data_IF_453942737662
#
_entry.id   IF_453942737662
#
_cell.length_a   1.000
_cell.length_b   1.000
_cell.length_c   1.000
_cell.angle_alpha   90.00
_cell.angle_beta   90.00
_cell.angle_gamma   90.00
#
_symmetry.space_group_name_H-M   'P 1'
#
loop_
_entity.id
_entity.type
_entity.pdbx_description
1 polymer ?
#
# COMPACT_ATOMS: atom_id res chain seq x y z
N UNK A 1 10.93 -30.42 -18.00
CA UNK A 1 12.42 -29.50 -19.16
C UNK A 1 12.35 -28.20 -18.88
N UNK A 2 13.29 -27.82 -18.64
CA UNK A 2 13.81 -26.04 -18.29
C UNK A 2 13.41 -25.95 -20.06
N UNK A 3 12.96 -24.76 -20.14
CA UNK A 3 12.85 -23.43 -21.34
C UNK A 3 13.11 -22.04 -20.77
N UNK A 4 14.72 -21.34 -21.13
CA UNK A 4 15.15 -20.58 -20.86
C UNK A 4 14.20 -19.08 -21.14
N UNK A 5 13.26 -18.42 -20.48
CA UNK A 5 12.98 -16.86 -20.93
C UNK A 5 13.92 -16.13 -21.60
N UNK A 6 14.06 -15.84 -22.87
CA UNK A 6 14.75 -14.99 -23.79
C UNK A 6 14.18 -13.32 -23.33
N UNK A 7 15.15 -12.96 -22.83
CA UNK A 7 14.77 -11.47 -21.95
C UNK A 7 15.70 -10.57 -23.37
N UNK A 8 14.38 -8.84 -24.05
CA UNK A 8 15.18 -8.32 -25.24
C UNK A 8 15.79 -7.04 -24.61
N UNK A 9 16.87 -7.20 -24.65
CA UNK A 9 17.53 -5.20 -24.90
C UNK A 9 17.31 -4.87 -26.20
N UNK A 10 17.08 -3.79 -26.20
CA UNK A 10 17.28 -2.46 -27.52
C UNK A 10 16.59 -1.69 -26.90
N UNK A 11 17.56 -0.55 -26.60
CA UNK A 11 17.27 1.11 -27.28
C UNK A 11 19.00 1.50 -26.84
N UNK A 12 19.90 2.40 -27.37
CA UNK A 12 20.75 2.94 -27.22
C UNK A 12 20.58 4.17 -28.15
N UNK A 13 20.78 5.79 -27.93
CA UNK A 13 20.78 6.46 -28.83
C UNK A 13 22.01 7.05 -28.97
N UNK A 14 22.40 7.44 -30.23
CA UNK A 14 23.72 8.00 -30.24
C UNK A 14 23.62 9.81 -29.93
N UNK A 15 24.85 10.30 -29.58
CA UNK A 15 25.18 11.94 -29.54
C UNK A 15 25.15 12.24 -30.86
N UNK A 16 24.89 13.58 -31.47
CA UNK A 16 25.81 14.04 -32.69
C UNK A 16 25.30 15.55 -32.11
N UNK A 17 26.32 16.47 -32.16
CA UNK A 17 26.71 17.84 -32.07
C UNK A 17 25.62 18.47 -33.26
N UNK A 18 25.22 19.78 -32.95
CA UNK A 18 25.67 20.70 -33.70
C UNK A 18 25.11 22.10 -32.96
N UNK A 19 26.01 22.87 -33.40
CA UNK A 19 25.94 24.83 -32.89
C UNK A 19 26.84 25.31 -33.91
N UNK A 20 26.49 26.63 -34.12
CA UNK A 20 26.17 27.18 -32.94
C UNK A 20 25.58 28.91 -33.98
N UNK A 21 25.50 29.50 -32.74
CA UNK A 21 25.50 31.38 -33.33
C UNK A 21 24.11 32.15 -33.74
N UNK A 22 23.72 32.82 -33.55
CA UNK A 22 23.61 34.29 -32.78
C UNK A 22 22.39 34.99 -32.50
N UNK A 23 22.24 36.17 -32.02
CA UNK A 23 21.16 36.67 -31.59
C UNK A 23 21.49 38.50 -32.30
N UNK A 24 20.18 39.62 -31.77
CA UNK A 24 19.41 39.98 -31.71
C UNK A 24 18.60 41.28 -32.70
N UNK A 25 17.80 41.22 -31.84
CA UNK A 25 16.62 42.93 -32.05
C UNK A 25 16.03 43.24 -33.77
N UNK A 26 15.02 43.85 -33.43
CA UNK A 26 14.18 44.52 -32.48
C UNK A 26 12.80 45.20 -33.65
N UNK A 27 11.85 45.77 -33.46
CA UNK A 27 11.32 46.54 -31.62
C UNK A 27 9.83 47.31 -32.41
N UNK A 28 9.26 47.68 -31.56
CA UNK A 28 7.97 48.76 -31.90
C UNK A 28 6.55 47.79 -32.37
N UNK A 29 5.31 47.95 -31.84
CA UNK A 29 4.58 49.41 -31.29
C UNK A 29 3.34 49.31 -30.36
N UNK A 30 3.17 50.09 -29.54
CA UNK A 30 1.75 50.47 -28.45
C UNK A 30 0.55 50.28 -29.36
N UNK A 31 -0.57 49.75 -28.38
CA UNK A 31 -1.53 50.68 -28.11
C UNK A 31 -2.29 50.11 -26.87
N UNK A 32 -3.36 51.05 -26.12
CA UNK A 32 -4.48 50.59 -25.26
C UNK A 32 -5.04 51.56 -25.48
N UNK A 33 -6.47 51.22 -24.89
CA UNK A 33 -7.30 52.58 -24.08
C UNK A 33 -7.92 51.76 -22.95
N UNK A 34 -8.78 52.24 -21.89
CA UNK A 34 -9.37 52.01 -20.73
C UNK A 34 -11.07 52.43 -21.06
N UNK A 35 -11.58 51.28 -20.58
CA UNK A 35 -13.51 51.65 -20.86
C UNK A 35 -14.32 51.27 -20.00
N UNK A 36 -14.14 51.48 -18.87
CA UNK A 36 -16.08 51.37 -17.94
C UNK A 36 -16.84 50.25 -17.97
N UNK A 37 -17.27 49.45 -17.46
CA UNK A 37 -18.75 48.77 -16.89
C UNK A 37 -20.27 49.22 -17.43
N UNK A 38 -20.92 48.16 -17.20
CA UNK A 38 -22.34 48.18 -16.46
C UNK A 38 -22.71 46.70 -16.82
N UNK A 39 -23.31 46.30 -15.26
CA UNK A 39 -24.44 45.47 -15.35
C UNK A 39 -25.58 45.61 -15.75
N UNK A 40 -26.71 44.86 -16.41
CA UNK A 40 -28.20 44.97 -15.78
C UNK A 40 -28.59 43.65 -15.04
N UNK A 41 -30.12 43.74 -14.61
CA UNK A 41 -30.46 43.07 -13.69
C UNK A 41 -32.09 43.17 -13.40
N UNK A 42 -32.80 42.80 -14.50
CA UNK A 42 -34.42 42.35 -14.07
C UNK A 42 -34.34 40.66 -14.42
N UNK A 43 -35.73 40.29 -13.98
CA UNK A 43 -37.02 40.23 -12.99
C UNK A 43 -38.02 40.03 -13.85
N UNK A 44 -38.55 39.01 -13.47
CA UNK A 44 -40.28 38.64 -12.84
C UNK A 44 -40.10 37.07 -13.45
N UNK A 45 -41.16 35.76 -13.07
CA UNK A 45 -42.44 36.47 -11.43
C UNK A 45 -43.71 35.46 -11.91
N UNK A 46 -43.81 33.94 -11.86
CA UNK A 46 -45.24 33.61 -11.90
C UNK A 46 -45.03 32.65 -10.77
N UNK A 47 -46.42 31.88 -10.24
CA UNK A 47 -47.10 30.75 -9.70
C UNK A 47 -48.59 31.25 -8.90
N UNK A 48 -49.01 29.98 -8.50
CA UNK A 48 -49.34 28.62 -8.89
C UNK A 48 -50.83 28.20 -9.17
N UNK A 49 -50.51 27.22 -9.32
CA UNK A 49 -52.06 26.50 -9.21
C UNK A 49 -52.79 25.29 -8.25
N UNK A 50 -53.55 24.98 -7.99
CA UNK A 50 -54.42 23.86 -7.05
C UNK A 50 -55.57 23.08 -7.40
N UNK A 51 -55.58 21.87 -7.40
CA UNK A 51 -56.61 20.71 -7.21
C UNK A 51 -56.36 19.58 -6.84
N UNK A 52 -56.64 18.90 -5.85
CA UNK A 52 -58.10 18.33 -5.46
C UNK A 52 -58.12 16.99 -5.72
N UNK A 53 -58.37 16.13 -4.78
CA UNK A 53 -59.16 15.94 -3.59
C UNK A 53 -60.23 14.73 -4.18
N UNK A 54 -60.68 13.57 -4.01
CA UNK A 54 -60.26 12.97 -2.86
C UNK A 54 -60.60 11.09 -3.71
N UNK A 55 -60.28 10.27 -3.12
CA UNK A 55 -60.40 10.08 -2.05
C UNK A 55 -59.89 8.45 -1.11
N UNK A 56 -60.56 7.48 -1.15
CA UNK A 56 -60.27 6.32 -0.33
C UNK A 56 -60.73 5.06 -0.66
N UNK A 57 -60.28 4.30 -0.49
CA UNK A 57 -60.78 2.45 -0.44
C UNK A 57 -59.65 2.03 0.98
N UNK A 58 -60.49 1.16 1.97
CA UNK A 58 -59.40 0.37 3.05
C UNK A 58 -59.55 -1.33 3.10
N UNK A 59 -58.84 -1.58 3.30
CA UNK A 59 -58.79 -3.68 3.91
C UNK A 59 -57.70 -3.30 5.04
N UNK A 60 -58.36 -4.60 6.10
CA UNK A 60 -57.52 -4.37 7.31
C UNK A 60 -58.02 -5.77 7.72
N UNK A 61 -56.50 -5.99 8.73
CA UNK A 61 -56.19 -7.32 9.27
C UNK A 61 -56.12 -8.88 8.49
N UNK A 62 -55.42 -9.56 9.61
CA UNK A 62 -55.81 -10.13 10.53
C UNK A 62 -54.20 -10.32 11.44
N UNK A 63 -54.07 -10.66 12.53
CA UNK A 63 -53.19 -10.67 13.62
C UNK A 63 -53.25 -12.25 14.08
N UNK A 64 -52.50 -13.16 14.51
CA UNK A 64 -52.28 -14.34 15.45
C UNK A 64 -51.55 -15.14 14.59
N UNK A 65 -50.89 -16.29 15.52
CA UNK A 65 -50.15 -16.25 16.80
C UNK A 65 -48.95 -16.63 17.38
N UNK A 66 -48.57 -16.52 18.33
CA UNK A 66 -47.20 -17.74 18.92
C UNK A 66 -46.76 -18.47 18.25
N UNK A 67 -45.33 -18.43 18.91
CA UNK A 67 -44.62 -19.76 18.92
C UNK A 67 -44.64 -20.63 20.62
N UNK A 68 -44.02 -21.60 20.75
CA UNK A 68 -43.05 -21.81 21.28
C UNK A 68 -41.97 -22.99 21.26
N UNK A 69 -40.84 -23.17 21.26
CA UNK A 69 -39.75 -24.31 22.21
C UNK A 69 -39.70 -25.42 21.36
N UNK A 70 -38.65 -26.38 22.42
CA UNK A 70 -37.97 -27.87 22.03
C UNK A 70 -37.84 -28.01 20.91
N UNK A 71 -36.34 -28.77 20.16
CA UNK A 71 -35.55 -29.58 21.30
C UNK A 71 -36.30 -31.01 21.35
N UNK A 72 -35.63 -31.93 20.79
CA UNK A 72 -35.24 -32.94 21.36
C UNK A 72 -33.52 -33.72 20.54
N UNK A 73 -32.61 -34.12 21.39
CA UNK A 73 -31.82 -35.04 20.93
C UNK A 73 -32.07 -36.01 21.85
N UNK A 74 -31.52 -37.46 21.22
CA UNK A 74 -31.49 -38.60 21.96
C UNK A 74 -30.80 -39.74 21.66
N UNK A 75 -30.29 -41.12 21.93
CA UNK A 75 -29.03 -41.61 21.60
C UNK A 75 -29.48 -43.15 21.26
N UNK A 76 -29.06 -43.68 20.77
CA UNK A 76 -29.45 -45.09 20.38
C UNK A 76 -28.86 -46.07 19.36
N UNK A 77 -27.36 -46.36 19.16
CA UNK A 77 -26.70 -47.41 19.81
C UNK A 77 -26.93 -48.78 19.50
N UNK A 78 -26.36 -49.74 18.70
CA UNK A 78 -26.46 -50.75 17.79
C UNK A 78 -25.51 -51.33 17.69
N UNK A 79 -24.49 -52.84 18.08
CA UNK A 79 -23.65 -53.49 17.93
C UNK A 79 -23.35 -53.84 15.56
N UNK A 80 -22.48 -54.19 15.37
CA UNK A 80 -21.34 -54.80 15.66
C UNK A 80 -20.19 -55.09 15.08
N UNK A 81 -18.80 -55.33 14.36
CA UNK A 81 -18.26 -56.37 13.41
C UNK A 81 -17.54 -55.69 12.26
N UNK A 82 -16.56 -55.48 12.11
CA UNK A 82 -15.71 -54.88 11.15
C UNK A 82 -14.11 -54.90 11.37
N UNK A 83 -13.35 -55.81 10.65
CA UNK A 83 -11.67 -55.85 11.12
C UNK A 83 -11.03 -54.17 10.75
N UNK A 84 -9.55 -54.54 11.05
CA UNK A 84 -9.05 -52.97 11.16
C UNK A 84 -8.24 -53.08 9.93
N UNK A 85 -7.97 -52.31 8.76
CA UNK A 85 -7.07 -52.35 7.74
C UNK A 85 -5.28 -52.02 8.43
N UNK A 86 -4.28 -52.52 7.48
CA UNK A 86 -3.29 -52.26 7.80
C UNK A 86 -2.57 -51.26 8.03
N UNK A 87 -1.15 -51.46 8.41
CA UNK A 87 -0.31 -49.86 9.06
C UNK A 87 0.55 -49.80 7.78
N UNK A 88 0.60 -48.56 8.22
CA UNK A 88 2.19 -48.22 6.74
C UNK A 88 3.12 -48.68 7.09
N UNK A 89 3.88 -48.58 5.89
CA UNK A 89 5.56 -48.91 6.01
C UNK A 89 5.83 -47.55 6.53
N UNK A 90 6.98 -47.88 7.15
CA UNK A 90 8.14 -46.89 7.35
C UNK A 90 8.82 -45.93 6.75
N UNK A 91 9.06 -44.67 6.56
CA UNK A 91 9.73 -43.43 6.11
C UNK A 91 11.25 -43.53 6.01
N UNK A 92 11.69 -44.02 4.79
CA UNK A 92 13.46 -44.16 5.00
C UNK A 92 14.31 -42.86 5.49
N UNK A 93 15.27 -43.08 6.28
CA UNK A 93 16.24 -42.29 6.95
C UNK A 93 16.88 -40.82 5.54
N UNK A 94 17.36 -40.05 6.03
CA UNK A 94 18.23 -38.59 5.60
C UNK A 94 19.48 -39.17 5.15
N UNK A 95 19.34 -38.93 3.75
CA UNK A 95 20.76 -38.98 2.82
C UNK A 95 20.73 -37.61 3.17
N UNK A 96 22.09 -37.13 3.77
CA UNK A 96 23.10 -36.11 3.81
C UNK A 96 23.58 -35.62 1.96
N UNK A 97 23.59 -35.04 1.50
CA UNK A 97 24.38 -34.64 0.05
C UNK A 97 24.71 -32.91 -0.09
N UNK A 98 25.83 -32.54 0.82
CA UNK A 98 26.26 -31.14 0.56
C UNK A 98 26.86 -30.86 -1.02
N UNK A 99 26.05 -29.43 -1.55
CA UNK A 99 26.23 -29.39 -2.62
C UNK A 99 26.47 -27.66 -2.57
N UNK A 100 27.90 -27.42 -2.27
CA UNK A 100 27.55 -25.66 -2.22
C UNK A 100 27.66 -25.53 -3.78
N UNK A 101 27.53 -23.86 -4.07
CA UNK A 101 27.81 -23.02 -5.08
C UNK A 101 26.71 -23.35 -6.47
N UNK A 102 25.70 -22.33 -6.33
CA UNK A 102 25.69 -20.89 -7.27
C UNK A 102 24.95 -19.87 -6.42
N UNK A 103 25.24 -19.18 -6.43
CA UNK A 103 24.19 -18.12 -6.43
C UNK A 103 24.96 -16.30 -5.93
N UNK A 104 24.95 -15.59 -6.73
CA UNK A 104 25.73 -14.32 -7.04
C UNK A 104 24.37 -12.82 -7.36
N UNK A 105 24.51 -12.11 -6.55
CA UNK A 105 24.26 -10.57 -6.03
C UNK A 105 22.59 -10.51 -6.27
N UNK A 106 22.02 -9.98 -5.27
CA UNK A 106 21.29 -9.04 -5.58
C UNK A 106 19.77 -9.46 -6.37
N UNK A 107 18.96 -10.32 -5.40
CA UNK A 107 17.85 -10.52 -5.47
C UNK A 107 16.76 -9.93 -4.04
N UNK A 108 17.22 -9.13 -3.68
CA UNK A 108 16.65 -8.26 -2.86
C UNK A 108 15.95 -6.61 -2.51
N UNK A 109 15.00 -6.40 -3.67
CA UNK A 109 14.19 -5.06 -3.16
C UNK A 109 13.10 -5.59 -2.98
N UNK A 110 12.70 -6.53 -2.92
CA UNK A 110 10.83 -7.75 -3.18
C UNK A 110 10.51 -8.39 -2.18
N UNK A 111 11.28 -8.52 -1.15
CA UNK A 111 11.15 -9.26 0.12
C UNK A 111 10.69 -8.48 1.18
N UNK A 112 10.29 -7.47 1.18
CA UNK A 112 9.29 -7.15 2.55
C UNK A 112 8.29 -7.24 3.07
N UNK A 113 8.24 -9.07 2.52
CA UNK A 113 7.22 -9.66 3.08
C UNK A 113 7.22 -9.75 4.88
N UNK A 114 5.64 -9.45 5.18
CA UNK A 114 5.69 -9.36 6.28
C UNK A 114 5.67 -10.86 7.12
N UNK A 115 7.16 -10.90 8.32
CA UNK A 115 7.36 -12.11 8.73
C UNK A 115 6.40 -12.88 9.74
N UNK A 116 5.39 -12.64 9.34
CA UNK A 116 3.87 -13.05 9.93
C UNK A 116 3.64 -14.66 10.69
N UNK A 117 4.44 -15.57 9.30
CA UNK A 117 4.22 -16.74 9.30
C UNK A 117 5.26 -17.41 9.01
N UNK A 118 5.66 -17.24 10.61
CA UNK A 118 6.72 -18.49 11.34
C UNK A 118 6.28 -19.15 12.47
N UNK A 119 4.83 -19.78 12.39
CA UNK A 119 4.31 -20.32 13.37
C UNK A 119 4.48 -21.66 12.91
N UNK A 120 5.60 -22.59 13.47
CA UNK A 120 5.22 -24.16 13.36
C UNK A 120 4.40 -24.71 14.37
N UNK A 121 3.05 -24.96 14.14
CA UNK A 121 2.24 -26.02 15.01
C UNK A 121 2.43 -26.95 15.29
N UNK A 122 2.65 -27.19 16.77
CA UNK A 122 2.97 -28.22 17.98
C UNK A 122 1.69 -28.33 18.37
N UNK A 123 1.23 -29.65 18.28
CA UNK A 123 -0.36 -30.27 19.26
C UNK A 123 0.69 -30.36 20.76
N UNK A 124 -0.80 -29.76 21.77
CA UNK A 124 -0.54 -29.85 23.17
C UNK A 124 -0.48 -31.27 23.37
N UNK A 125 0.61 -31.54 23.95
CA UNK A 125 0.79 -32.80 25.15
C UNK A 125 0.07 -32.96 26.00
N UNK A 126 -0.44 -34.10 26.46
CA UNK A 126 -1.62 -34.10 27.70
C UNK A 126 -0.27 -33.54 28.57
N UNK A 127 -1.28 -33.42 29.97
CA UNK A 127 -1.02 -33.03 31.30
C UNK A 127 0.52 -31.79 31.29
N UNK A 128 0.53 -31.41 32.59
CA UNK A 128 1.72 -31.03 32.77
C UNK A 128 1.78 -29.42 32.73
N UNK A 129 0.79 -28.45 33.70
CA UNK A 129 1.17 -27.27 34.17
C UNK A 129 1.58 -26.37 32.83
N UNK A 130 1.36 -25.64 32.54
CA UNK A 130 1.42 -24.31 31.62
C UNK A 130 1.69 -23.09 32.32
N UNK A 131 3.05 -23.47 32.40
CA UNK A 131 4.16 -21.98 32.55
C UNK A 131 3.71 -21.44 31.71
N UNK A 132 3.55 -19.70 31.62
CA UNK A 132 3.94 -19.36 30.22
C UNK A 132 5.38 -18.63 30.38
N UNK A 133 6.30 -19.43 29.23
CA UNK A 133 7.29 -19.19 29.31
C UNK A 133 7.07 -18.17 28.33
N UNK A 134 7.21 -16.84 28.97
CA UNK A 134 7.93 -15.76 28.74
C UNK A 134 8.79 -15.92 27.15
N UNK A 135 8.59 -16.10 26.21
CA UNK A 135 9.81 -15.74 24.65
C UNK A 135 9.63 -14.54 24.92
N UNK A 136 11.00 -14.20 25.31
CA UNK A 136 11.36 -12.82 24.84
C UNK A 136 11.21 -12.03 23.49
N UNK A 137 10.86 -11.03 23.31
CA UNK A 137 10.29 -10.82 22.13
C UNK A 137 11.43 -10.70 21.28
N UNK A 138 11.23 -11.60 19.94
CA UNK A 138 12.32 -11.19 19.23
C UNK A 138 12.41 -10.24 18.66
N UNK A 139 13.46 -9.16 18.52
CA UNK A 139 13.89 -8.31 17.88
C UNK A 139 14.19 -8.55 16.22
N UNK A 140 13.52 -7.36 15.75
CA UNK A 140 13.68 -7.82 13.99
C UNK A 140 15.12 -7.01 13.35
N UNK A 141 15.94 -7.84 12.79
CA UNK A 141 17.45 -7.57 12.41
C UNK A 141 17.32 -7.22 11.24
N UNK A 142 18.03 -5.92 10.91
CA UNK A 142 18.31 -5.26 9.41
C UNK A 142 19.35 -4.98 9.33
N UNK A 143 20.45 -5.77 8.34
CA UNK A 143 21.36 -5.59 8.03
C UNK A 143 21.79 -4.41 6.87
N UNK A 144 22.52 -2.96 6.73
CA UNK A 144 22.64 -2.45 6.32
C UNK A 144 23.61 -2.71 4.33
N UNK A 145 23.56 -2.77 3.85
CA UNK A 145 23.37 -3.26 2.33
C UNK A 145 25.27 -3.19 2.68
N UNK A 146 26.32 -2.58 3.07
CA UNK A 146 27.73 -2.37 3.05
C UNK A 146 28.17 -3.69 3.91
N UNK A 147 27.17 -4.05 5.20
CA UNK A 147 27.31 -4.56 5.55
C UNK A 147 28.24 -4.37 7.35
N UNK A 148 28.35 -3.32 7.58
CA UNK A 148 29.29 -2.49 8.30
C UNK A 148 28.46 -2.09 9.34
N UNK A 149 27.26 -1.72 9.40
CA UNK A 149 25.62 -1.75 9.99
C UNK A 149 24.47 -3.13 10.40
N UNK A 150 24.14 -3.11 11.76
CA UNK A 150 22.84 -3.76 12.00
C UNK A 150 22.18 -3.27 12.75
N UNK A 151 20.68 -2.82 12.27
CA UNK A 151 19.89 -2.52 13.58
C UNK A 151 18.85 -3.91 14.02
N UNK A 152 19.08 -3.23 15.51
CA UNK A 152 18.06 -4.44 16.47
C UNK A 152 16.51 -3.30 16.70
N UNK A 153 15.65 -3.64 15.80
CA UNK A 153 14.68 -3.28 15.67
C UNK A 153 13.70 -3.56 17.42
N UNK A 154 13.31 -3.21 18.22
CA UNK A 154 13.00 -3.48 19.42
C UNK A 154 10.95 -3.27 19.29
N UNK A 155 10.80 -4.89 19.67
CA UNK A 155 9.16 -4.87 19.26
C UNK A 155 8.40 -5.46 20.18
N UNK A 156 7.22 -5.46 20.86
CA UNK A 156 6.58 -6.52 21.87
C UNK A 156 6.03 -7.71 20.72
N UNK A 157 5.85 -8.77 21.64
CA UNK A 157 5.53 -9.90 21.55
C UNK A 157 4.52 -10.17 20.47
N UNK A 158 3.23 -9.66 21.10
CA UNK A 158 2.09 -8.90 21.27
C UNK A 158 1.62 -7.75 20.82
N UNK A 159 0.88 -7.35 20.08
CA UNK A 159 0.06 -5.56 20.15
C UNK A 159 -0.85 -5.65 21.32
N UNK A 160 -1.09 -4.66 22.19
CA UNK A 160 -2.47 -4.18 22.78
C UNK A 160 -3.48 -4.64 22.10
N UNK A 161 -4.69 -5.14 23.37
CA UNK A 161 -5.86 -5.62 22.94
C UNK A 161 -6.57 -4.07 22.32
N UNK A 162 -5.98 -2.69 22.55
CA UNK A 162 -7.29 -1.47 22.21
C UNK A 162 -6.41 -1.12 20.79
N UNK A 163 -5.27 -1.75 19.99
CA UNK A 163 -4.52 -1.66 18.59
C UNK A 163 -5.35 -2.85 18.27
N UNK A 164 -6.32 -4.06 18.53
CA UNK A 164 -7.25 -4.78 18.11
C UNK A 164 -8.70 -4.27 17.27
N UNK A 165 -8.61 -3.44 19.08
CA UNK A 165 -10.34 -3.09 18.58
C UNK A 165 -10.66 -1.88 17.85
N UNK A 166 -9.77 -1.18 17.34
CA UNK A 166 -9.59 0.18 16.28
C UNK A 166 -10.37 -0.43 15.24
N UNK A 167 -11.76 0.79 15.00
CA UNK A 167 -12.25 0.26 13.74
C UNK A 167 -11.47 0.68 12.39
N UNK A 168 -11.78 -0.59 11.48
CA UNK A 168 -11.46 -0.41 10.51
C UNK A 168 -12.23 -0.47 9.17
N UNK A 169 -11.84 0.61 8.73
CA UNK A 169 -12.34 0.79 6.78
C UNK A 169 -11.80 -0.37 6.19
N UNK A 170 -12.64 -0.56 5.21
CA UNK A 170 -13.01 -2.11 4.36
C UNK A 170 -13.12 -1.96 2.85
N UNK A 171 -12.34 -1.44 2.01
CA UNK A 171 -12.31 -1.11 1.04
C UNK A 171 -11.42 -1.37 -0.15
N UNK A 172 -11.89 -2.02 -1.31
CA UNK A 172 -10.67 -2.69 -1.97
C UNK A 172 -10.11 -3.56 -2.10
N UNK A 173 -10.39 -5.03 -0.92
CA UNK A 173 -9.45 -5.30 -0.73
C UNK A 173 -8.37 -4.63 0.63
N UNK A 174 -9.01 -3.61 1.30
CA UNK A 174 -7.63 -2.60 1.77
C UNK A 174 -8.35 -2.38 3.28
N UNK A 175 -7.49 -2.66 4.38
CA UNK A 175 -8.47 -2.72 5.47
C UNK A 175 -7.35 -1.24 6.21
N UNK A 176 -7.87 -0.08 6.78
CA UNK A 176 -7.40 1.23 6.67
C UNK A 176 -7.99 1.75 8.21
N UNK A 177 -7.38 2.38 8.98
CA UNK A 177 -7.20 3.10 9.98
C UNK A 177 -7.29 4.30 9.50
N UNK A 178 -8.57 5.18 9.73
CA UNK A 178 -8.72 6.80 9.43
C UNK A 178 -8.21 7.37 9.64
N UNK A 179 -7.54 7.10 11.36
CA UNK A 179 -7.50 8.00 12.45
C UNK A 179 -5.77 8.50 12.08
N UNK A 180 -5.24 7.43 11.59
CA UNK A 180 -3.70 7.46 11.42
C UNK A 180 -3.43 7.74 9.77
N UNK A 181 -4.13 7.29 8.72
CA UNK A 181 -4.39 7.39 7.45
C UNK A 181 -3.03 6.32 7.09
N UNK A 182 -3.55 5.09 7.62
CA UNK A 182 -2.73 3.62 7.05
C UNK A 182 -3.45 2.65 7.25
N UNK A 183 -2.63 1.53 6.94
CA UNK A 183 -3.16 0.43 7.28
C UNK A 183 -3.38 -0.08 8.96
N UNK A 184 -4.59 -0.90 8.83
CA UNK A 184 -4.86 -0.45 10.38
C UNK A 184 -4.38 -1.97 11.23
N UNK A 185 -3.97 -2.81 10.49
CA UNK A 185 -3.14 -3.89 11.18
C UNK A 185 -1.87 -4.32 11.35
N UNK A 186 -1.04 -2.59 11.32
CA UNK A 186 0.51 -2.51 11.44
C UNK A 186 1.13 -3.33 12.46
N UNK A 187 1.91 -3.78 12.12
CA UNK A 187 3.19 -4.75 13.87
C UNK A 187 3.71 -3.11 14.00
N UNK A 188 4.29 -2.61 15.01
CA UNK A 188 5.21 -1.62 15.12
C UNK A 188 6.33 -1.67 16.03
N UNK A 189 7.44 -1.29 15.80
CA UNK A 189 8.87 -1.11 16.82
C UNK A 189 8.70 -0.09 18.24
N UNK A 190 9.37 -0.56 19.04
CA UNK A 190 9.12 0.28 20.44
C UNK A 190 10.56 1.01 20.24
N UNK A 191 11.73 0.57 19.34
CA UNK A 191 13.13 1.31 19.94
C UNK A 191 13.55 0.83 18.20
N UNK A 192 14.96 1.87 18.63
CA UNK A 192 16.03 1.07 17.56
C UNK A 192 17.19 1.01 17.77
N UNK A 193 17.98 -0.05 18.44
CA UNK A 193 19.22 0.14 18.88
C UNK A 193 20.37 -0.10 17.42
N UNK A 194 20.91 0.59 17.31
CA UNK A 194 22.25 0.14 16.47
C UNK A 194 23.31 -0.33 16.44
N UNK A 195 24.23 -1.05 16.06
CA UNK A 195 25.50 -1.78 16.17
C UNK A 195 25.59 -1.88 15.11
N UNK A 196 27.87 -1.17 14.83
CA UNK A 196 28.40 -1.81 13.84
C UNK A 196 28.54 -3.59 13.89
N UNK A 197 28.76 -3.97 12.66
CA UNK A 197 29.43 -5.08 12.82
C UNK A 197 30.97 -5.23 12.42
N UNK A 198 31.68 -5.96 13.52
CA UNK A 198 33.21 -6.10 12.88
C UNK A 198 33.68 -7.11 12.11
N UNK A 199 34.54 -7.35 11.84
CA UNK A 199 35.22 -7.97 10.80
C UNK A 199 35.51 -9.44 11.55
N UNK A 200 35.82 -9.62 12.78
CA UNK A 200 35.17 -10.75 13.46
C UNK A 200 33.83 -11.31 12.72
N UNK A 201 33.14 -10.69 13.09
CA UNK A 201 31.32 -10.86 13.09
C UNK A 201 30.86 -10.50 14.71
N UNK A 202 31.03 -10.02 15.56
CA UNK A 202 31.19 -9.46 16.79
C UNK A 202 30.35 -7.91 16.30
N UNK A 203 29.30 -7.95 17.38
CA UNK A 203 28.48 -6.55 17.26
C UNK A 203 29.22 -5.54 18.21
N UNK A 204 29.96 -4.36 17.75
CA UNK A 204 29.69 -3.39 18.91
C UNK A 204 28.33 -2.93 19.55
N UNK A 205 29.05 -2.00 20.84
CA UNK A 205 28.30 -1.74 21.50
C UNK A 205 26.86 -1.05 21.15
N UNK A 206 25.60 -1.14 21.58
CA UNK A 206 24.15 -0.67 21.37
C UNK A 206 24.16 0.66 21.23
N UNK A 207 24.10 1.40 20.20
CA UNK A 207 23.50 2.90 19.90
C UNK A 207 22.29 3.07 19.95
N UNK A 208 21.40 2.90 20.94
CA UNK A 208 19.68 3.80 20.93
C UNK A 208 19.39 4.74 20.44
N UNK A 209 19.02 4.92 19.62
CA UNK A 209 17.98 5.92 18.27
C UNK A 209 16.99 6.75 19.59
N UNK A 210 16.95 7.92 19.82
CA UNK A 210 16.32 8.65 21.44
C UNK A 210 16.07 10.00 20.42
N UNK A 211 14.98 10.50 21.19
CA UNK A 211 15.12 11.93 21.05
C UNK A 211 13.03 12.13 19.97
N UNK A 212 12.45 10.77 19.99
CA UNK A 212 11.42 10.74 19.52
C UNK A 212 10.47 10.40 20.52
N UNK A 213 8.90 11.23 20.61
CA UNK A 213 8.45 11.07 22.01
C UNK A 213 8.46 9.81 22.70
N UNK A 214 8.55 10.28 24.00
CA UNK A 214 7.60 8.97 24.85
C UNK A 214 6.42 7.83 24.35
N UNK A 215 5.95 6.63 24.11
CA UNK A 215 4.73 5.61 23.74
C UNK A 215 5.05 5.62 22.51
N UNK A 216 6.58 6.40 22.01
CA UNK A 216 5.79 6.06 20.20
C UNK A 216 6.17 4.86 19.74
N UNK A 217 4.86 4.49 18.32
CA UNK A 217 5.25 3.10 18.00
C UNK A 217 6.06 3.72 16.43
N UNK A 218 6.86 3.00 16.06
CA UNK A 218 7.86 3.33 15.23
C UNK A 218 7.37 2.21 13.79
N UNK A 219 7.05 2.83 12.68
CA UNK A 219 7.04 2.19 12.05
C UNK A 219 7.53 2.14 10.59
N UNK A 220 8.29 1.36 9.23
CA UNK A 220 8.67 1.80 7.87
C UNK A 220 10.30 1.90 8.40
N UNK A 221 11.03 1.66 8.79
CA UNK A 221 12.12 2.04 8.98
C UNK A 221 13.33 1.80 7.77
N UNK A 222 13.69 2.65 7.46
CA UNK A 222 14.88 2.59 6.00
C UNK A 222 15.94 3.18 6.53
N UNK A 223 17.02 2.84 6.19
CA UNK A 223 18.56 3.36 5.77
C UNK A 223 18.35 4.52 4.32
N UNK A 224 19.57 5.59 4.24
CA UNK A 224 19.89 5.96 3.48
C UNK A 224 21.34 5.85 2.72
N UNK A 225 21.18 6.01 1.45
CA UNK A 225 22.09 4.71 0.91
C UNK A 225 23.58 5.38 1.05
N UNK A 226 23.72 5.74 1.68
CA UNK A 226 25.13 6.03 2.65
C UNK A 226 25.53 5.36 3.88
N UNK A 227 24.32 5.21 4.42
CA UNK A 227 23.97 4.56 5.68
C UNK A 227 24.30 5.76 6.97
N UNK A 228 24.53 6.61 6.53
CA UNK A 228 24.31 7.84 7.43
C UNK A 228 23.25 8.04 8.17
N UNK A 229 22.72 8.01 7.35
CA UNK A 229 20.79 8.96 8.17
C UNK A 229 19.67 6.83 8.45
N UNK A 230 18.69 7.31 9.20
CA UNK A 230 17.79 6.11 9.04
C UNK A 230 16.53 7.24 8.85
N UNK A 231 15.62 6.84 8.35
CA UNK A 231 14.45 7.69 7.95
C UNK A 231 13.44 6.72 8.79
N UNK A 232 12.44 6.69 9.17
CA UNK A 232 11.29 6.07 9.73
C UNK A 232 9.80 6.70 10.24
N UNK A 233 8.72 5.95 9.95
CA UNK A 233 7.62 7.04 10.84
C UNK A 233 7.12 6.67 11.95
N UNK A 234 6.61 7.59 12.71
CA UNK A 234 6.37 8.06 14.02
C UNK A 234 5.00 8.45 14.19
N UNK A 235 3.89 7.70 15.09
CA UNK A 235 2.53 8.12 15.88
C UNK A 235 2.60 7.76 16.74
N UNK A 236 1.99 8.68 17.52
CA UNK A 236 1.96 7.88 19.45
C UNK A 236 0.17 8.03 19.38
N UNK A 237 0.40 7.10 20.19
CA UNK A 237 -1.31 6.64 20.60
C UNK A 237 -1.80 8.34 21.94
N UNK A 238 -2.60 8.60 21.64
CA UNK A 238 -3.03 9.97 22.68
C UNK A 238 -4.03 8.97 23.69
N UNK A 239 -3.98 9.75 24.94
CA UNK A 239 -5.43 9.23 25.74
C UNK A 239 -6.81 10.14 25.16
N UNK A 240 -7.33 9.76 25.45
CA UNK A 240 -9.11 10.07 24.86
C UNK A 240 -9.62 9.75 23.56
N UNK A 241 -8.56 8.49 22.78
CA UNK A 241 -9.28 8.23 21.64
C UNK A 241 -8.43 8.82 20.15
N UNK A 242 -8.08 10.27 20.61
CA UNK A 242 -7.65 10.97 19.84
C UNK A 242 -5.94 10.23 19.40
N UNK A 243 -5.23 10.31 18.21
CA UNK A 243 -4.52 9.57 17.89
C UNK A 243 -3.78 10.63 16.89
N UNK A 244 -2.42 11.09 16.96
CA UNK A 244 -1.39 11.23 16.20
C UNK A 244 -1.01 10.63 14.70
N UNK A 245 -1.62 11.30 13.86
CA UNK A 245 -1.42 10.74 12.51
C UNK A 245 0.04 10.63 12.22
N UNK A 246 0.70 9.96 11.39
CA UNK A 246 1.88 9.37 11.38
C UNK A 246 2.88 10.44 10.70
N UNK A 247 4.28 10.54 11.01
CA UNK A 247 4.72 11.34 10.98
C UNK A 247 6.02 10.86 10.35
N UNK A 248 7.03 11.64 9.57
CA UNK A 248 8.17 10.68 9.39
C UNK A 248 9.27 11.72 9.89
N UNK A 249 10.18 11.00 10.06
CA UNK A 249 11.48 11.33 11.33
C UNK A 249 12.83 10.73 10.67
N UNK A 250 13.79 11.55 11.03
CA UNK A 250 15.16 10.99 10.60
C UNK A 250 16.14 10.86 12.00
N UNK A 251 16.41 9.88 12.18
CA UNK A 251 18.14 9.53 12.80
C UNK A 251 19.13 9.99 12.17
N UNK A 252 20.26 10.82 12.43
CA UNK A 252 21.37 10.66 12.84
C UNK A 252 22.51 9.17 13.28
N UNK A 253 22.87 8.52 12.31
CA UNK A 253 23.62 7.22 13.12
C UNK A 253 24.95 7.13 13.44
N UNK A 254 25.65 8.45 13.75
CA UNK A 254 26.34 8.57 14.47
C UNK A 254 25.97 9.10 15.98
N UNK A 255 25.27 10.10 16.03
CA UNK A 255 24.81 10.65 17.47
C UNK A 255 23.64 9.40 17.79
N UNK A 256 23.19 8.55 16.93
CA UNK A 256 21.51 8.33 17.62
C UNK A 256 20.32 9.16 17.51
N UNK A 257 20.37 10.68 17.35
CA UNK A 257 19.68 11.53 17.69
C UNK A 257 18.26 11.87 16.22
N UNK A 258 17.51 11.45 16.98
CA UNK A 258 16.21 11.52 15.93
C UNK A 258 15.75 13.02 16.08
N UNK A 259 15.26 13.66 14.94
CA UNK A 259 14.18 14.77 14.44
C UNK A 259 13.38 14.19 13.34
N UNK A 260 12.18 15.37 13.60
CA UNK A 260 11.28 15.20 12.81
C UNK A 260 11.75 15.54 11.26
N UNK A 261 11.34 14.99 10.21
CA UNK A 261 11.91 15.46 8.76
C UNK A 261 11.11 16.81 8.47
N UNK A 262 9.64 17.19 8.49
CA UNK A 262 8.82 18.40 8.25
C UNK A 262 8.83 19.20 9.91
N UNK A 263 9.35 20.32 9.61
CA UNK A 263 9.21 21.21 10.64
C UNK A 263 7.67 21.89 10.77
N UNK A 264 6.88 22.05 9.79
CA UNK A 264 5.57 22.04 10.05
C UNK A 264 4.65 20.57 10.66
N UNK A 265 3.71 21.36 11.78
CA UNK A 265 2.97 20.43 12.37
C UNK A 265 1.71 19.69 11.26
N UNK A 266 1.37 20.08 10.09
CA UNK A 266 0.27 19.83 9.37
C UNK A 266 0.92 19.03 8.38
N UNK A 267 2.01 18.42 7.90
CA UNK A 267 2.13 17.57 7.01
C UNK A 267 2.35 15.93 7.93
N UNK A 268 1.34 15.31 7.61
CA UNK A 268 1.36 13.55 7.45
C UNK A 268 1.21 12.69 6.39
N UNK A 269 2.32 11.67 6.60
CA UNK A 269 2.36 10.43 5.88
C UNK A 269 1.10 9.99 5.66
N UNK A 270 0.72 9.82 4.46
CA UNK A 270 0.05 8.79 3.90
C UNK A 270 0.19 7.70 3.54
N UNK A 271 0.18 6.43 4.26
CA UNK A 271 0.72 5.43 4.54
C UNK A 271 -0.45 3.96 4.46
N UNK A 272 -1.63 3.78 3.43
CA UNK A 272 -2.29 3.10 2.62
C UNK A 272 -1.84 2.04 1.72
N UNK A 273 -0.63 2.59 1.06
CA UNK A 273 0.44 1.75 -0.11
C UNK A 273 1.86 2.14 0.07
N UNK A 274 2.12 2.74 -0.49
CA UNK A 274 3.56 3.17 -0.78
C UNK A 274 4.14 4.20 0.22
N UNK A 275 5.26 4.46 1.58
CA UNK A 275 4.71 5.86 2.35
C UNK A 275 5.60 6.75 1.94
N UNK A 276 7.63 5.94 1.92
CA UNK A 276 8.54 7.11 1.69
C UNK A 276 10.01 6.12 1.03
N UNK A 277 10.74 6.76 0.37
CA UNK A 277 12.00 6.05 -0.08
C UNK A 277 12.86 7.65 -0.33
N UNK A 278 14.02 6.96 0.27
CA UNK A 278 15.20 7.70 -0.43
C UNK A 278 15.59 7.56 -2.08
N UNK A 279 15.61 8.59 -2.22
CA UNK A 279 15.81 9.18 -3.39
C UNK A 279 17.35 9.40 -3.63
N UNK A 280 18.52 9.78 -2.79
CA UNK A 280 19.61 9.81 -2.82
C UNK A 280 19.99 10.15 -1.11
N UNK A 281 21.21 9.92 -0.77
CA UNK A 281 21.81 9.90 0.45
C UNK A 281 21.12 11.29 1.95
N UNK A 282 20.60 12.36 1.08
CA UNK A 282 20.20 13.64 1.77
C UNK A 282 18.64 14.13 1.52
N UNK A 283 17.67 13.46 0.54
CA UNK A 283 16.32 13.39 0.06
C UNK A 283 15.57 12.43 0.38
N UNK A 284 14.43 12.30 0.60
CA UNK A 284 13.10 11.73 1.01
C UNK A 284 12.13 12.22 0.18
N UNK A 285 11.41 11.12 -1.01
CA UNK A 285 10.45 11.05 -1.75
C UNK A 285 9.79 10.30 -0.56
N UNK A 286 7.92 11.53 -0.12
CA UNK A 286 6.88 10.81 0.49
C UNK A 286 5.42 11.34 -0.06
N UNK A 287 5.27 10.48 0.77
CA UNK A 287 3.78 10.00 0.39
C UNK A 287 3.00 10.70 1.57
N UNK A 288 2.25 12.24 1.01
CA UNK A 288 1.88 12.66 2.18
C UNK A 288 0.25 12.76 1.72
N UNK A 289 -0.46 13.35 2.95
CA UNK A 289 -1.48 13.35 2.89
C UNK A 289 -1.93 14.70 2.24
N UNK A 290 -2.47 14.81 1.03
CA UNK A 290 -3.14 16.25 0.57
C UNK A 290 -3.90 17.11 1.38
N UNK A 291 -3.12 18.39 1.18
CA UNK A 291 -3.67 19.79 2.63
C UNK A 291 -4.96 20.41 1.98
N UNK A 292 -5.24 19.87 0.37
CA UNK A 292 -6.72 20.35 0.01
C UNK A 292 -7.71 19.17 0.67
N UNK A 293 -7.69 18.33 0.80
CA UNK A 293 -8.87 17.47 1.36
C UNK A 293 -10.13 17.16 2.05
N UNK A 294 -9.92 17.98 2.72
CA UNK A 294 -10.90 18.30 3.27
C UNK A 294 -11.35 17.14 4.66
N UNK A 295 -12.82 17.36 5.27
CA UNK A 295 -13.33 16.01 5.56
C UNK A 295 -13.59 15.01 4.94
N UNK A 296 -13.38 13.76 5.42
CA UNK A 296 -14.34 12.61 4.85
C UNK A 296 -15.69 12.64 4.18
N UNK A 297 -16.23 12.15 2.84
CA UNK A 297 -17.15 12.17 2.27
C UNK A 297 -18.77 11.39 3.28
N UNK A 298 -20.02 12.00 3.10
CA UNK A 298 -20.69 11.41 3.86
C UNK A 298 -21.39 10.54 2.91
N UNK A 299 -21.50 9.42 3.60
CA UNK A 299 -22.99 8.70 3.51
C UNK A 299 -24.21 9.08 3.31
N UNK A 300 -24.75 8.90 1.72
CA UNK A 300 -25.78 8.89 1.30
C UNK A 300 -27.12 8.52 2.19
N UNK A 301 -27.83 9.09 2.63
CA UNK A 301 -29.26 8.42 3.29
C UNK A 301 -29.59 7.47 2.24
N UNK A 302 -29.84 8.12 0.66
CA UNK A 302 -30.86 7.52 -0.30
C UNK A 302 -29.49 6.66 -1.51
N UNK A 303 -29.51 5.85 -1.52
CA UNK A 303 -28.38 5.19 -3.04
C UNK A 303 -28.87 5.83 -3.86
N UNK A 304 -27.52 6.13 -4.84
CA UNK A 304 -27.98 7.20 -5.87
C UNK A 304 -28.66 6.30 -7.19
N UNK A 305 -28.77 4.67 -7.09
CA UNK A 305 -29.73 3.73 -8.07
C UNK A 305 -29.56 2.14 -7.56
N UNK A 306 -30.14 1.55 -8.26
CA UNK A 306 -29.82 0.84 -8.01
C UNK A 306 -29.30 -0.08 -8.50
N UNK A 307 -28.14 -1.01 -8.23
CA UNK A 307 -26.66 -1.86 -8.26
C UNK A 307 -26.99 -2.62 -9.82
N UNK A 308 -27.06 -2.25 -10.87
CA UNK A 308 -27.49 -2.89 -11.63
C UNK A 308 -26.10 -3.77 -12.57
N UNK A 309 -26.54 -4.94 -12.80
CA UNK A 309 -25.58 -6.03 -13.18
C UNK A 309 -26.25 -6.70 -14.81
N UNK A 310 -25.46 -6.76 -15.71
CA UNK A 310 -26.57 -7.56 -16.57
C UNK A 310 -25.34 -8.80 -17.17
N UNK A 311 -26.08 -9.90 -17.55
CA UNK A 311 -25.33 -10.55 -18.54
C UNK A 311 -25.68 -11.47 -19.66
N UNK A 312 -26.03 -9.99 -20.40
CA UNK A 312 -26.77 -10.00 -22.06
C UNK A 312 -25.19 -9.85 -22.52
N UNK A 313 -24.40 -9.92 -22.04
CA UNK A 313 -22.82 -10.50 -23.00
C UNK A 313 -22.29 -11.97 -23.23
N UNK A 314 -22.97 -12.35 -22.37
CA UNK A 314 -23.00 -13.89 -22.20
C UNK A 314 -21.49 -14.51 -21.41
N UNK A 315 -20.60 -13.24 -21.34
CA UNK A 315 -19.37 -13.86 -21.29
C UNK A 315 -19.45 -14.47 -19.57
N UNK A 316 -19.13 -15.64 -19.41
CA UNK A 316 -18.64 -16.58 -18.13
C UNK A 316 -17.69 -16.32 -17.41
N UNK A 317 -17.20 -15.18 -16.98
CA UNK A 317 -15.90 -14.91 -16.37
C UNK A 317 -15.94 -15.27 -14.73
N UNK A 318 -15.74 -16.45 -14.37
CA UNK A 318 -15.30 -17.07 -13.04
C UNK A 318 -14.15 -16.69 -12.23
N UNK A 319 -14.43 -15.38 -11.12
CA UNK A 319 -14.05 -14.36 -10.37
C UNK A 319 -13.79 -15.58 -8.91
N UNK A 320 -12.85 -15.53 -8.52
CA UNK A 320 -12.47 -15.69 -6.63
C UNK A 320 -13.33 -15.46 -6.02
N UNK A 321 -14.06 -15.55 -5.14
CA UNK A 321 -14.25 -14.97 -3.67
C UNK A 321 -13.54 -13.82 -3.02
N UNK A 322 -13.90 -12.47 -2.96
CA UNK A 322 -12.92 -11.72 -2.43
C UNK A 322 -13.41 -10.77 -1.16
N UNK A 323 -12.84 -10.86 -0.25
CA UNK A 323 -13.17 -9.75 1.36
C UNK A 323 -13.13 -8.15 1.12
N UNK A 324 -14.05 -7.47 1.41
CA UNK A 324 -13.64 -6.29 2.10
C UNK A 324 -13.56 -4.94 0.94
N UNK A 325 -14.36 -5.91 -0.27
CA UNK A 325 -14.69 -5.08 -1.45
C UNK A 325 -15.67 -3.68 -1.61
N UNK A 326 -15.91 -2.77 -2.42
CA UNK A 326 -16.37 -1.55 -2.78
C UNK A 326 -17.54 -2.02 -2.75
N UNK A 327 -18.83 -1.14 -1.92
CA UNK A 327 -20.35 -1.88 -1.96
C UNK A 327 -20.69 -1.05 -3.13
N UNK A 328 -20.38 0.57 -3.12
CA UNK A 328 -21.22 1.31 -3.86
C UNK A 328 -20.00 2.48 -4.34
N UNK A 329 -20.87 3.48 -4.66
CA UNK A 329 -19.80 4.48 -5.25
C UNK A 329 -19.51 5.94 -3.97
N UNK A 330 -20.30 5.67 -2.66
CA UNK A 330 -19.74 6.59 -1.48
C UNK A 330 -18.52 5.73 -1.25
N UNK A 331 -18.35 3.97 -1.21
CA UNK A 331 -16.74 3.30 -0.77
C UNK A 331 -15.84 3.49 -1.38
N UNK A 332 -16.08 4.07 -3.09
CA UNK A 332 -15.15 4.49 -4.17
C UNK A 332 -14.92 6.13 -3.46
N UNK A 333 -15.57 6.99 -3.05
CA UNK A 333 -15.20 8.21 -2.48
C UNK A 333 -14.63 8.49 -1.61
N UNK A 334 -14.69 7.31 -0.71
CA UNK A 334 -14.18 6.79 0.80
C UNK A 334 -12.71 6.39 0.31
N UNK A 335 -12.51 5.38 -0.74
CA UNK A 335 -11.17 5.19 -1.13
C UNK A 335 -10.17 5.87 -1.61
N UNK A 336 -11.00 7.25 -2.47
CA UNK A 336 -10.16 7.99 -3.45
C UNK A 336 -9.66 9.04 -1.81
N UNK A 337 -10.48 9.29 -1.17
CA UNK A 337 -10.22 9.99 0.03
C UNK A 337 -9.21 9.56 0.88
N UNK A 338 -9.60 8.22 0.94
CA UNK A 338 -8.38 7.78 2.15
C UNK A 338 -6.99 7.24 1.56
N UNK A 339 -6.82 6.65 0.20
CA UNK A 339 -5.43 6.70 -0.67
C UNK A 339 -5.34 7.24 -1.67
N UNK A 340 -5.59 8.32 -1.76
CA UNK A 340 -5.23 10.27 -2.49
C UNK A 340 -3.92 10.26 -1.86
N UNK A 341 -2.70 10.34 -1.90
CA UNK A 341 -1.76 11.26 -1.61
C UNK A 341 -1.04 12.41 -2.19
N UNK A 342 -0.70 13.15 -1.80
CA UNK A 342 0.31 14.46 -2.63
C UNK A 342 1.92 13.94 -2.72
N UNK A 343 2.41 13.63 -3.69
CA UNK A 343 3.93 13.52 -3.21
C UNK A 343 4.91 14.43 -2.92
N UNK A 344 5.53 14.52 -1.88
CA UNK A 344 6.51 15.47 -1.69
C UNK A 344 8.05 14.93 -1.63
N UNK A 345 8.74 15.56 -2.15
CA UNK A 345 10.14 15.40 -2.16
C UNK A 345 10.75 16.64 -0.70
N UNK A 346 11.71 16.06 0.04
CA UNK A 346 11.69 16.66 1.13
C UNK A 346 13.60 16.09 1.57
N UNK A 347 13.66 17.25 1.70
CA UNK A 347 15.39 17.07 1.99
C UNK A 347 15.61 17.86 3.59
N UNK A 348 16.93 16.77 4.05
CA UNK A 348 17.25 16.98 5.19
C UNK A 348 17.76 18.33 5.61
N UNK A 349 18.02 19.06 4.74
CA UNK A 349 18.13 20.88 5.19
C UNK A 349 16.66 21.54 5.68
N UNK A 350 15.52 20.90 5.61
CA UNK A 350 14.12 20.91 5.22
C UNK A 350 13.64 21.77 3.97
N UNK A 351 14.47 21.96 3.21
CA UNK A 351 13.78 22.59 1.58
C UNK A 351 12.55 21.21 1.49
N UNK A 352 11.34 21.69 1.02
CA UNK A 352 9.90 20.55 0.78
C UNK A 352 9.44 21.35 -0.87
N UNK A 353 9.66 20.50 -1.73
CA UNK A 353 8.88 20.43 -2.72
C UNK A 353 7.78 19.59 -3.50
N UNK A 354 6.40 19.81 -3.82
CA UNK A 354 5.73 18.99 -4.49
C UNK A 354 6.38 18.52 -5.35
N UNK A 355 6.03 17.16 -6.09
CA UNK A 355 5.91 16.28 -6.86
C UNK A 355 4.24 15.71 -7.75
N UNK A 356 4.52 15.75 -9.01
CA UNK A 356 2.90 15.73 -9.57
C UNK A 356 1.90 16.43 -9.20
N UNK A 357 0.65 15.96 -9.86
CA UNK A 357 -0.65 16.15 -8.87
C UNK A 357 -1.13 15.08 -7.80
N UNK A 358 -1.93 15.23 -6.77
CA UNK A 358 -2.67 14.12 -6.11
C UNK A 358 -3.29 13.05 -6.78
N UNK A 359 -2.79 11.75 -6.28
CA UNK A 359 -3.41 10.68 -7.29
C UNK A 359 -3.26 9.54 -6.17
N UNK A 360 -3.86 8.61 -6.52
CA UNK A 360 -3.83 7.36 -5.66
C UNK A 360 -2.24 6.50 -5.83
N UNK A 361 -1.13 6.97 -5.59
CA UNK A 361 -0.49 6.23 -5.80
C UNK A 361 -0.29 5.10 -5.11
N UNK A 362 0.67 3.95 -5.37
CA UNK A 362 0.58 3.07 -4.82
C UNK A 362 2.32 2.11 -4.79
N UNK A 363 3.10 2.71 -5.75
CA UNK A 363 5.00 2.43 -5.52
C UNK A 363 5.15 3.94 -6.25
N UNK A 364 5.93 4.21 -5.57
CA UNK A 364 7.26 4.89 -5.98
C UNK A 364 8.73 4.83 -5.56
N UNK A 365 9.34 4.55 -6.98
CA UNK A 365 10.48 3.92 -7.02
C UNK A 365 11.32 4.48 -8.03
N UNK A 366 12.82 5.09 -6.71
CA UNK A 366 13.51 6.13 -7.63
C UNK A 366 14.85 5.50 -8.52
N UNK A 367 15.17 5.78 -9.63
CA UNK A 367 16.25 5.23 -10.55
C UNK A 367 17.53 4.86 -9.77
N UNK A 368 18.12 3.78 -9.82
CA UNK A 368 19.59 3.64 -9.31
C UNK A 368 20.94 4.59 -9.30
N UNK A 369 20.41 5.36 -10.45
CA UNK A 369 21.52 6.84 -10.23
C UNK A 369 20.82 7.92 -10.29
N UNK A 370 19.51 7.84 -9.74
CA UNK A 370 18.95 9.52 -8.99
C UNK A 370 18.65 10.12 -10.01
N UNK A 371 18.58 10.18 -11.26
CA UNK A 371 17.97 11.10 -12.00
C UNK A 371 16.34 11.30 -12.12
N UNK A 372 15.89 9.88 -12.26
CA UNK A 372 14.26 9.93 -12.31
C UNK A 372 13.61 9.18 -11.61
N UNK A 373 12.22 9.04 -11.33
CA UNK A 373 11.39 8.82 -10.40
C UNK A 373 10.39 7.57 -11.30
N UNK A 374 10.18 6.41 -10.91
CA UNK A 374 8.81 5.91 -11.45
C UNK A 374 7.69 5.27 -10.38
N UNK A 375 6.74 6.16 -10.81
CA UNK A 375 5.30 6.42 -10.22
C UNK A 375 4.44 5.50 -10.50
N UNK A 376 3.72 4.67 -9.62
CA UNK A 376 2.48 3.81 -10.37
C UNK A 376 1.42 4.24 -9.27
N UNK A 377 0.83 4.65 -9.92
CA UNK A 377 -0.86 5.42 -9.88
C UNK A 377 -2.19 3.82 -9.90
N UNK A 378 -3.46 4.16 -9.02
CA UNK A 378 -4.38 3.71 -9.45
C UNK A 378 -5.30 4.76 -9.74
N UNK A 379 -6.37 4.60 -10.77
CA UNK A 379 -7.50 6.07 -11.30
C UNK A 379 -8.64 4.44 -11.62
N UNK A 380 -9.64 5.53 -11.47
CA UNK A 380 -10.99 5.25 -12.48
C UNK A 380 -11.21 4.91 -13.75
N UNK A 381 -12.14 3.56 -13.85
CA UNK A 381 -13.06 3.07 -13.09
C UNK A 381 -12.79 2.17 -12.08
N UNK A 382 -13.33 1.80 -10.87
CA UNK A 382 -13.21 0.83 -9.93
C UNK A 382 -14.13 -0.02 -10.23
N UNK A 383 -13.52 -1.15 -9.54
CA UNK A 383 -14.42 -2.27 -9.37
C UNK A 383 -15.22 -2.94 -8.40
N UNK A 384 -16.67 -3.33 -8.09
CA UNK A 384 -16.95 -3.88 -7.02
C UNK A 384 -16.62 -4.52 -7.09
N UNK A 385 -16.71 -5.85 -7.47
CA UNK A 385 -16.19 -7.19 -8.03
C UNK A 385 -15.01 -7.64 -7.67
N UNK A 386 -13.69 -7.03 -7.56
CA UNK A 386 -11.86 -7.41 -7.62
C UNK A 386 -11.73 -6.36 -6.47
N UNK A 387 -10.27 -6.74 -6.03
CA UNK A 387 -10.15 -6.21 -5.12
C UNK A 387 -8.95 -4.83 -5.76
N UNK A 388 -8.79 -3.86 -5.13
CA UNK A 388 -7.47 -2.73 -5.81
C UNK A 388 -6.57 -3.19 -7.14
N UNK A 389 -5.86 -4.17 -6.55
CA UNK A 389 -4.72 -4.41 -7.50
C UNK A 389 -5.53 -4.81 -8.88
N UNK A 390 -6.44 -4.97 -8.96
CA UNK A 390 -7.15 -5.08 -10.69
C UNK A 390 -7.62 -4.46 -11.18
N UNK A 391 -7.47 -3.16 -10.76
CA UNK A 391 -8.28 -1.38 -10.99
C UNK A 391 -7.34 -1.12 -12.14
N UNK A 392 -7.97 -0.05 -12.91
CA UNK A 392 -6.74 0.71 -13.54
C UNK A 392 -5.95 1.32 -13.41
N UNK A 393 -4.49 0.99 -13.80
CA UNK A 393 -3.05 1.17 -13.55
C UNK A 393 -2.21 1.94 -14.43
N UNK A 394 -1.93 2.90 -13.66
CA UNK A 394 -0.73 4.12 -14.63
C UNK A 394 0.80 3.74 -14.28
N UNK A 395 1.58 3.88 -15.25
CA UNK A 395 3.23 3.81 -14.99
C UNK A 395 3.58 4.94 -15.24
N UNK A 396 3.77 6.10 -14.42
CA UNK A 396 4.88 7.16 -15.41
C UNK A 396 6.05 7.27 -14.94
N UNK A 397 6.72 7.86 -16.05
CA UNK A 397 8.30 8.25 -15.64
C UNK A 397 8.34 9.70 -15.57
N UNK A 398 9.25 10.07 -14.65
CA UNK A 398 9.21 11.38 -14.08
C UNK A 398 10.66 11.68 -13.52
N UNK A 399 11.23 12.89 -13.82
CA UNK A 399 12.60 13.34 -13.31
C UNK A 399 12.57 13.25 -11.43
N UNK A 400 13.74 13.75 -11.44
CA UNK A 400 13.60 14.18 -9.78
C UNK A 400 13.48 15.69 -9.69
N UNK A 401 13.69 16.71 -10.88
CA UNK A 401 13.62 17.65 -10.93
C UNK A 401 11.55 17.74 -10.75
N UNK A 402 10.60 17.09 -10.15
CA UNK A 402 9.37 17.12 -10.88
C UNK A 402 8.94 16.90 -12.10
N UNK A 403 9.76 16.78 -13.39
CA UNK A 403 9.17 17.15 -14.22
C UNK A 403 8.14 15.63 -14.98
N UNK A 404 7.96 16.01 -15.64
CA UNK A 404 6.75 14.49 -16.20
C UNK A 404 8.19 14.18 -17.88
N UNK A 405 8.19 12.64 -17.75
CA UNK A 405 9.13 12.41 -19.42
C UNK A 405 8.11 11.84 -20.09
N UNK A 406 7.46 10.50 -19.65
CA UNK A 406 6.62 9.79 -20.57
C UNK A 406 5.26 9.08 -19.85
N UNK A 407 4.55 8.45 -20.18
CA UNK A 407 3.92 7.02 -19.76
C UNK A 407 5.03 6.40 -20.21
N UNK A 408 4.85 5.10 -18.98
CA UNK A 408 5.16 3.90 -19.58
C UNK A 408 4.36 2.54 -20.19
N UNK A 409 3.25 2.28 -19.46
CA UNK A 409 1.69 2.01 -19.91
C UNK A 409 0.75 2.56 -18.84
N UNK A 410 -0.37 2.62 -19.32
CA UNK A 410 -1.69 2.73 -18.68
C UNK A 410 -2.51 1.21 -19.23
N UNK A 411 -2.81 0.65 -18.11
CA UNK A 411 -3.46 -0.91 -18.01
C UNK A 411 -4.88 -0.89 -17.58
N UNK A 412 -6.05 -1.17 -18.54
CA UNK A 412 -7.18 -1.13 -18.20
C UNK A 412 -7.80 -2.22 -16.50
N UNK A 413 -9.13 -1.82 -16.51
CA UNK A 413 -9.35 -2.85 -15.26
C UNK A 413 -9.66 -4.15 -15.52
N UNK A 414 -9.34 -4.60 -14.45
CA UNK A 414 -8.87 -6.26 -15.13
C UNK A 414 -9.99 -7.26 -14.01
N UNK A 415 -11.17 -7.51 -14.37
CA UNK A 415 -12.00 -8.02 -14.06
C UNK A 415 -12.28 -9.57 -15.10
N UNK A 416 -11.70 -9.58 -15.87
CA UNK A 416 -11.39 -11.26 -17.28
C UNK A 416 -10.12 -12.03 -16.97
N UNK A 417 -9.63 -11.66 -15.90
CA UNK A 417 -8.43 -12.92 -15.94
C UNK A 417 -9.03 -13.91 -15.25
N UNK A 418 -8.76 -15.10 -15.47
CA UNK A 418 -9.17 -16.59 -15.21
C UNK A 418 -8.97 -16.84 -14.26
N UNK A 419 -9.54 -17.62 -13.32
CA UNK A 419 -8.99 -18.56 -11.91
C UNK A 419 -7.92 -19.32 -11.99
N UNK A 420 -8.21 -20.13 -13.27
CA UNK A 420 -6.85 -21.17 -13.79
C UNK A 420 -5.41 -20.58 -13.37
N UNK A 421 -4.36 -21.60 -13.32
CA UNK A 421 -2.78 -21.55 -12.41
C UNK A 421 -2.17 -20.94 -13.51
N UNK A 422 -1.50 -20.00 -13.19
CA UNK A 422 -1.01 -18.82 -14.18
C UNK A 422 -1.63 -17.91 -14.88
N UNK A 423 -2.85 -17.65 -14.70
CA UNK A 423 -3.42 -16.10 -15.44
C UNK A 423 -3.00 -15.12 -15.23
N UNK A 424 -2.98 -14.44 -15.45
CA UNK A 424 -2.55 -12.96 -15.25
C UNK A 424 -2.98 -11.90 -16.36
N UNK A 425 -2.74 -10.57 -15.44
CA UNK A 425 -2.87 -9.49 -16.36
C UNK A 425 -2.74 -9.33 -17.41
N UNK A 426 -3.01 -8.91 -18.94
CA UNK A 426 -2.57 -8.40 -19.95
C UNK A 426 -1.65 -7.04 -19.70
N UNK A 427 -0.47 -6.86 -20.27
CA UNK A 427 0.56 -5.78 -20.72
C UNK A 427 1.20 -6.27 -19.68
N UNK A 428 2.14 -4.87 -20.00
CA UNK A 428 3.47 -4.75 -18.88
C UNK A 428 2.81 -5.13 -17.05
N UNK A 429 3.73 -6.01 -16.96
CA UNK A 429 3.45 -6.27 -15.19
C UNK A 429 5.08 -6.27 -14.58
N UNK A 430 4.92 -5.99 -13.03
CA UNK A 430 5.93 -6.49 -12.76
C UNK A 430 7.29 -5.04 -12.98
N UNK A 431 6.82 -4.23 -13.80
CA UNK A 431 7.93 -3.24 -14.35
C UNK A 431 8.71 -1.99 -13.19
N UNK A 432 9.91 -2.82 -12.68
CA UNK A 432 11.26 -2.39 -12.18
C UNK A 432 12.34 -1.65 -12.61
N UNK A 433 13.15 -1.39 -11.94
CA UNK A 433 14.71 -0.68 -12.20
C UNK A 433 15.60 -1.78 -11.84
N UNK A 434 16.47 -2.03 -13.14
CA UNK A 434 17.93 -2.91 -13.00
C UNK A 434 18.38 -2.33 -12.13
N UNK A 435 18.82 -3.23 -11.02
CA UNK A 435 20.20 -2.67 -9.62
C UNK A 435 21.26 -2.72 -9.88
N UNK A 436 21.53 -3.72 -11.24
CA UNK A 436 22.89 -3.76 -11.78
C UNK A 436 23.55 -2.64 -12.89
N UNK A 437 21.85 -1.63 -13.47
CA UNK A 437 22.33 -0.47 -14.71
C UNK A 437 21.62 0.93 -14.03
N UNK A 438 22.32 1.84 -14.56
CA UNK A 438 21.58 2.91 -14.98
C UNK A 438 19.94 3.22 -15.73
N UNK A 439 19.06 3.98 -14.55
CA UNK A 439 18.26 4.32 -15.49
C UNK A 439 17.16 3.31 -16.65
N UNK A 440 17.71 1.65 -16.04
CA UNK A 440 16.96 1.07 -17.36
C UNK A 440 16.02 -0.03 -16.46
N UNK A 441 15.13 0.22 -17.07
CA UNK A 441 13.77 -0.85 -16.64
C UNK A 441 14.12 -2.13 -17.61
N UNK A 442 13.23 -2.89 -16.30
CA UNK A 442 12.55 -4.35 -17.24
C UNK A 442 11.15 -4.67 -16.87
N UNK A 443 10.27 -5.33 -16.89
CA UNK A 443 9.15 -5.38 -16.66
C UNK A 443 8.71 -6.96 -17.29
N UNK A 444 8.04 -7.85 -17.01
CA UNK A 444 7.16 -8.93 -17.53
C UNK A 444 5.89 -9.22 -18.04
N UNK A 445 5.66 -9.65 -19.55
CA UNK A 445 4.98 -9.69 -20.18
C UNK A 445 4.12 -10.61 -20.53
N UNK A 446 2.99 -10.75 -20.97
CA UNK A 446 2.32 -12.15 -21.51
C UNK A 446 2.03 -12.02 -22.80
N UNK A 447 2.55 -13.41 -23.60
CA UNK A 447 2.87 -13.85 -24.68
C UNK A 447 1.55 -14.25 -24.99
N UNK A 448 0.84 -14.85 -24.40
CA UNK A 448 -0.63 -15.89 -24.73
C UNK A 448 -1.52 -15.03 -24.60
N UNK A 449 -1.86 -13.20 -24.15
CA UNK A 449 -2.74 -12.70 -23.98
C UNK A 449 -3.34 -12.81 -22.22
N UNK A 450 -2.47 -13.46 -21.66
CA UNK A 450 -2.97 -13.67 -20.13
C UNK A 450 -3.69 -14.73 -19.77
N UNK A 451 -3.86 -15.78 -20.81
CA UNK A 451 -4.83 -16.80 -20.71
C UNK A 451 -3.92 -17.76 -21.03
N UNK A 452 -3.83 -19.05 -20.62
CA UNK A 452 -3.22 -20.51 -20.80
C UNK A 452 -3.94 -21.11 -21.46
N UNK A 453 -4.55 -21.47 -22.66
CA UNK A 453 -5.10 -22.83 -23.39
C UNK A 453 -4.82 -24.21 -23.03
#
# INVERSE_FOLDING_TARGET
MFLLHKAYQRFSLPLHHFAPHKLPLSSSSSSSPLGFLRLPRKKNAARPMKSGADSSAAASSRLSRLAPFASAAENGAGDRNGSPPPSPPPRPEKMKKDCGFINRMCFFRYLSFNCSECRGWIPPTSEGNTRHRRRAAASCLVIFPHRDKILFLKRRSLPPLSDLARPEEKLAGVRIDGNYNARSRMSFYTGIGIHSLMEDGSLGPEKEVHGYPDGAKINFVTWSQDGRHLSFSVRVDEEDNISSKLRVWVADVESGRARPLFQSPDIYLNAIFDSFVWVNDSTLLVCTIPSSRGAPPKKPLVPSGPKIQSNEQQNVIQVRTFQDLLKDEYDADLFDYYATSQLILASLDGSVKPIGPPAVYTSVDPSPDEKYLLFTSIHRPYSFTVPCGRFPKKVELWTVDGKFVREICDLPLAEDIPIAFNSVRKGKRSINWRPDKPSTLYWVETQDGGTRK
#
